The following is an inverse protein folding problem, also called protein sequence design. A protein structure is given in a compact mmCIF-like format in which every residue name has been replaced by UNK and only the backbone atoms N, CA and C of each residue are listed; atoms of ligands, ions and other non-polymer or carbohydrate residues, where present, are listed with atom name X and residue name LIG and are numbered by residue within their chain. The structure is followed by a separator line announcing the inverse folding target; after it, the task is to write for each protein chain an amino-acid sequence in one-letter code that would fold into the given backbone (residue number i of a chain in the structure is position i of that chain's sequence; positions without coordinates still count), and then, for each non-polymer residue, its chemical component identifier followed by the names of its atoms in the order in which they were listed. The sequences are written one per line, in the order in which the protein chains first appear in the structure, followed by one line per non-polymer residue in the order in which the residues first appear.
data_IF_993716454205
#
_entry.id   IF_993716454205
#
_cell.length_a   1.000
_cell.length_b   1.000
_cell.length_c   1.000
_cell.angle_alpha   90.00
_cell.angle_beta   90.00
_cell.angle_gamma   90.00
#
_symmetry.space_group_name_H-M   'P 1'
#
loop_
_entity.id
_entity.type
_entity.pdbx_description
1 polymer ?
#
# COMPACT_ATOMS: atom_id res chain seq x y z
N UNK A 1 -24.58 36.63 -22.84
CA UNK A 1 -24.77 35.02 -23.16
C UNK A 1 -23.59 34.87 -22.47
N UNK A 2 -23.69 33.42 -21.62
CA UNK A 2 -23.29 32.99 -20.72
C UNK A 2 -21.60 32.47 -21.47
N UNK A 3 -20.54 31.91 -21.13
CA UNK A 3 -19.57 31.43 -22.31
C UNK A 3 -20.10 29.76 -21.65
N UNK A 4 -20.18 29.56 -22.55
CA UNK A 4 -20.19 27.70 -22.19
C UNK A 4 -18.40 27.46 -21.99
N UNK A 5 -18.49 26.68 -20.71
CA UNK A 5 -17.04 26.38 -20.68
C UNK A 5 -17.29 25.29 -21.87
N UNK A 6 -16.20 25.55 -22.58
CA UNK A 6 -15.90 23.99 -23.44
C UNK A 6 -15.36 22.88 -22.34
N UNK A 7 -16.10 21.50 -22.00
CA UNK A 7 -15.25 20.15 -21.87
C UNK A 7 -14.83 19.91 -22.59
N UNK A 8 -13.18 20.97 -21.93
CA UNK A 8 -12.03 20.34 -22.69
C UNK A 8 -12.19 18.50 -22.61
N UNK A 9 -11.97 17.64 -23.72
CA UNK A 9 -11.57 16.67 -23.70
C UNK A 9 -10.42 16.10 -22.93
N UNK A 10 -10.14 15.62 -21.74
CA UNK A 10 -9.40 15.98 -20.91
C UNK A 10 -8.33 15.09 -21.25
N UNK A 11 -6.64 14.73 -21.19
CA UNK A 11 -5.86 14.07 -21.71
C UNK A 11 -6.20 12.77 -21.04
N UNK A 12 -5.63 11.61 -21.43
CA UNK A 12 -6.11 10.07 -20.94
C UNK A 12 -4.61 10.37 -20.24
N UNK A 13 -4.34 9.59 -19.08
CA UNK A 13 -3.34 9.55 -18.25
C UNK A 13 -1.82 8.58 -19.19
N UNK A 14 -0.72 9.21 -19.25
CA UNK A 14 0.19 8.82 -19.97
C UNK A 14 1.55 8.61 -19.15
N UNK A 15 2.30 8.00 -20.11
CA UNK A 15 3.81 7.83 -18.84
C UNK A 15 4.42 8.66 -18.00
N UNK A 16 4.26 10.13 -18.57
CA UNK A 16 4.88 11.41 -18.51
C UNK A 16 3.95 11.72 -17.01
N UNK A 17 2.76 11.54 -16.95
CA UNK A 17 1.74 11.75 -16.29
C UNK A 17 1.64 10.64 -14.90
N UNK A 18 1.90 9.48 -15.36
CA UNK A 18 1.85 8.61 -14.39
C UNK A 18 3.17 8.73 -13.58
N UNK A 19 4.51 9.03 -14.08
CA UNK A 19 6.10 9.68 -13.21
C UNK A 19 5.88 10.54 -12.45
N UNK A 20 4.94 11.67 -12.48
CA UNK A 20 4.48 13.18 -11.58
C UNK A 20 3.28 12.35 -10.39
N UNK A 21 2.88 11.57 -10.90
CA UNK A 21 2.18 10.89 -9.91
C UNK A 21 2.78 9.63 -8.49
N UNK A 22 3.75 9.15 -9.37
CA UNK A 22 4.92 8.39 -8.68
C UNK A 22 5.56 9.12 -7.92
N UNK A 23 6.01 10.65 -8.47
CA UNK A 23 7.00 11.10 -7.88
C UNK A 23 6.53 12.26 -6.82
N UNK A 24 4.77 12.50 -6.65
CA UNK A 24 4.27 12.60 -6.30
C UNK A 24 4.41 12.33 -4.59
N UNK A 25 3.64 10.80 -4.91
CA UNK A 25 3.63 10.49 -3.28
C UNK A 25 4.41 10.25 -2.04
N UNK A 26 5.49 10.31 -2.82
CA UNK A 26 6.43 10.42 -1.29
C UNK A 26 6.16 11.91 -0.65
N UNK A 27 5.85 13.06 -1.13
CA UNK A 27 5.71 14.00 -1.09
C UNK A 27 4.24 14.31 -0.29
N UNK A 28 3.31 13.63 0.00
CA UNK A 28 1.96 13.79 0.68
C UNK A 28 1.91 12.78 1.88
N UNK A 29 3.17 12.34 2.16
CA UNK A 29 3.37 11.34 3.67
C UNK A 29 3.20 12.14 4.50
N UNK A 30 3.68 13.77 4.93
CA UNK A 30 3.70 14.15 5.64
C UNK A 30 2.72 15.43 5.27
N UNK A 31 1.53 15.61 4.53
CA UNK A 31 1.08 16.78 4.12
C UNK A 31 -0.04 16.14 4.88
N UNK A 32 -1.24 17.21 5.30
CA UNK A 32 -3.09 17.18 5.25
C UNK A 32 -3.41 17.47 4.26
N UNK A 33 -3.91 15.79 3.50
CA UNK A 33 -4.51 16.23 2.12
C UNK A 33 -5.59 16.53 2.25
N UNK A 34 -6.53 16.46 3.43
CA UNK A 34 -7.87 16.71 3.56
C UNK A 34 -7.57 18.67 3.17
N UNK A 35 -6.65 19.21 3.51
CA UNK A 35 -6.55 20.94 3.26
C UNK A 35 -5.36 21.12 1.86
N UNK A 36 -5.20 20.19 1.01
CA UNK A 36 -4.13 20.39 0.88
C UNK A 36 -5.30 20.87 -1.14
N UNK A 37 -5.13 22.02 -2.00
CA UNK A 37 -5.58 22.52 -3.40
C UNK A 37 -4.98 22.08 -4.21
N UNK A 38 -5.91 21.59 -5.54
CA UNK A 38 -5.31 21.21 -6.69
C UNK A 38 -4.26 21.70 -7.40
N UNK A 39 -4.08 23.53 -7.21
CA UNK A 39 -2.98 24.23 -7.29
C UNK A 39 -1.45 23.72 -6.19
N UNK A 40 -1.23 23.67 -5.29
CA UNK A 40 -0.73 23.33 -4.02
C UNK A 40 0.21 21.75 -4.78
N UNK A 41 -0.82 21.10 -5.07
CA UNK A 41 -0.62 19.89 -6.03
C UNK A 41 0.22 19.68 -6.93
N UNK A 42 -0.26 20.86 -8.09
CA UNK A 42 0.70 21.21 -9.33
C UNK A 42 2.01 21.54 -8.39
N UNK A 43 1.97 22.44 -7.58
CA UNK A 43 3.77 22.79 -7.35
C UNK A 43 3.70 21.50 -6.76
N UNK A 44 3.76 20.77 -6.15
CA UNK A 44 4.44 19.64 -5.29
C UNK A 44 5.02 18.83 -6.39
N UNK A 45 4.04 18.25 -7.83
CA UNK A 45 4.38 18.00 -9.05
C UNK A 45 5.31 18.87 -9.95
N UNK A 46 5.98 20.14 -9.76
CA UNK A 46 6.85 20.58 -10.29
C UNK A 46 6.33 20.91 -11.64
N UNK A 47 4.55 21.07 -11.59
CA UNK A 47 3.86 21.35 -12.86
C UNK A 47 3.03 22.85 -12.78
N UNK A 48 2.91 23.60 -14.33
CA UNK A 48 1.82 24.50 -13.90
C UNK A 48 0.63 24.20 -14.10
N UNK A 49 -0.49 25.12 -13.23
CA UNK A 49 -1.76 25.10 -12.98
C UNK A 49 -2.40 23.73 -14.42
N UNK A 50 -2.53 24.94 -15.95
CA UNK A 50 -3.17 24.55 -16.70
C UNK A 50 -2.30 22.89 -17.24
N UNK A 51 -1.37 22.26 -16.44
CA UNK A 51 -0.94 21.06 -17.06
C UNK A 51 -1.75 20.70 -16.22
N UNK A 52 -1.70 20.02 -14.90
CA UNK A 52 -2.69 19.73 -14.08
C UNK A 52 -3.78 19.76 -14.43
N UNK A 53 -4.68 20.70 -14.48
CA UNK A 53 -6.37 20.63 -14.99
C UNK A 53 -6.39 19.92 -16.46
N UNK A 54 -5.40 20.41 -17.25
CA UNK A 54 -5.61 18.82 -18.12
C UNK A 54 -5.40 17.39 -18.10
N UNK A 55 -5.44 17.12 -16.71
CA UNK A 55 -5.15 15.65 -16.65
C UNK A 55 -6.22 15.29 -16.19
N UNK A 56 -6.67 16.20 -14.34
CA UNK A 56 -7.04 16.05 -13.58
C UNK A 56 -8.34 16.91 -13.02
N UNK A 57 -9.32 16.64 -12.91
CA UNK A 57 -9.99 17.45 -12.48
C UNK A 57 -10.31 17.81 -10.79
N UNK A 58 -9.39 17.01 -9.85
CA UNK A 58 -9.85 17.06 -8.28
C UNK A 58 -8.55 16.13 -7.79
N UNK A 59 -8.40 16.86 -6.54
CA UNK A 59 -7.47 16.14 -5.91
C UNK A 59 -7.70 14.40 -5.58
N UNK A 60 -8.90 14.15 -5.49
CA UNK A 60 -8.84 13.01 -5.11
C UNK A 60 -8.75 11.65 -6.31
N UNK A 61 -9.18 12.76 -7.68
CA UNK A 61 -8.91 11.91 -8.62
C UNK A 61 -7.14 11.74 -8.57
N UNK A 62 -6.45 12.59 -8.27
CA UNK A 62 -4.79 12.34 -8.32
C UNK A 62 -4.50 11.49 -7.57
N UNK A 63 -5.33 11.76 -6.06
CA UNK A 63 -4.67 10.98 -5.02
C UNK A 63 -4.86 9.02 -4.88
N UNK A 64 -6.04 8.67 -6.19
CA UNK A 64 -5.96 7.64 -6.41
C UNK A 64 -5.92 7.29 -7.08
N UNK A 65 -5.22 8.11 -8.54
CA UNK A 65 -4.47 7.48 -9.68
C UNK A 65 -3.35 7.02 -8.69
N UNK A 66 -2.23 8.30 -8.09
CA UNK A 66 -1.30 7.95 -7.62
C UNK A 66 -0.99 7.11 -6.47
N UNK A 67 -1.96 6.64 -5.57
CA UNK A 67 -2.36 5.35 -4.91
C UNK A 67 -2.53 4.04 -5.56
N UNK A 68 -3.53 3.94 -6.85
CA UNK A 68 -3.27 3.13 -7.74
C UNK A 68 -2.11 2.39 -8.20
N UNK A 69 -1.13 3.47 -8.75
CA UNK A 69 0.19 3.40 -9.44
C UNK A 69 0.81 3.10 -8.43
N UNK A 70 1.53 3.22 -7.11
CA UNK A 70 2.18 2.21 -5.91
C UNK A 70 1.44 0.90 -5.52
N UNK A 71 0.26 1.28 -5.48
CA UNK A 71 -0.30 -0.57 -5.17
C UNK A 71 0.18 -1.70 -6.64
N UNK A 72 0.05 -0.87 -7.81
CA UNK A 72 0.55 -1.52 -8.74
C UNK A 72 1.94 -2.05 -8.70
N UNK A 73 2.83 -0.82 -8.14
CA UNK A 73 4.34 -1.16 -8.67
C UNK A 73 4.86 -2.12 -7.27
N UNK A 74 4.24 -1.99 -6.35
CA UNK A 74 4.49 -2.65 -5.13
C UNK A 74 3.81 -4.30 -5.64
N UNK A 75 2.46 -4.91 -6.07
CA UNK A 75 2.63 -5.66 -5.99
C UNK A 75 2.55 -6.39 -7.31
N UNK A 76 3.45 -5.73 -8.62
CA UNK A 76 4.43 -6.12 -9.50
C UNK A 76 5.85 -6.78 -8.20
N UNK A 77 6.14 -5.80 -7.77
CA UNK A 77 7.60 -6.29 -6.94
C UNK A 77 7.42 -7.35 -6.26
N UNK A 78 5.95 -7.44 -5.46
CA UNK A 78 6.00 -8.93 -4.47
C UNK A 78 6.31 -9.73 -5.67
N UNK A 79 4.97 -9.48 -6.49
CA UNK A 79 4.96 -11.42 -7.18
C UNK A 79 6.21 -11.68 -8.30
N UNK A 80 6.86 -10.66 -9.05
CA UNK A 80 7.97 -10.83 -10.08
C UNK A 80 9.09 -11.70 -9.25
N UNK A 81 9.56 -12.96 -10.19
CA UNK A 81 10.36 -13.10 -9.78
C UNK A 81 10.65 -14.33 -8.44
N UNK A 82 9.46 -14.75 -8.01
CA UNK A 82 9.65 -15.59 -6.88
C UNK A 82 10.25 -16.92 -7.18
N UNK A 83 11.06 -17.52 -6.05
CA UNK A 83 11.91 -18.94 -6.52
C UNK A 83 10.31 -19.80 -6.42
N UNK A 84 11.29 -20.67 -7.87
CA UNK A 84 10.76 -21.85 -7.76
C UNK A 84 11.53 -23.29 -6.94
N UNK A 85 10.83 -23.87 -6.87
CA UNK A 85 11.06 -25.13 -6.06
C UNK A 85 12.15 -25.23 -5.00
N UNK A 86 11.62 -23.82 -3.84
CA UNK A 86 12.66 -23.29 -2.85
C UNK A 86 11.55 -23.91 -1.38
N UNK A 87 12.18 -23.90 -0.10
CA UNK A 87 11.33 -24.73 1.21
C UNK A 87 10.34 -22.67 1.03
N UNK A 88 9.07 -23.35 1.89
CA UNK A 88 8.51 -22.26 1.95
C UNK A 88 9.06 -21.05 2.70
N UNK A 89 9.82 -21.45 3.63
CA UNK A 89 10.64 -20.30 4.59
C UNK A 89 11.19 -19.17 3.71
N UNK A 90 11.68 -19.99 3.08
CA UNK A 90 12.40 -18.98 2.05
C UNK A 90 11.72 -17.93 1.21
N UNK A 91 10.58 -18.52 0.28
CA UNK A 91 9.84 -18.16 -0.40
C UNK A 91 9.15 -17.19 0.39
N UNK A 92 8.98 -17.27 1.72
CA UNK A 92 8.27 -16.36 2.54
C UNK A 92 9.40 -15.10 2.76
N UNK A 93 10.28 -15.42 3.25
CA UNK A 93 11.52 -14.15 3.33
C UNK A 93 12.05 -13.65 1.90
N UNK A 94 11.62 -13.90 0.83
CA UNK A 94 12.04 -12.97 -0.18
C UNK A 94 10.56 -12.12 -0.03
N UNK A 95 9.59 -12.72 -0.29
CA UNK A 95 8.15 -11.92 -0.21
C UNK A 95 8.27 -10.98 0.82
N UNK A 96 8.62 -11.14 2.02
CA UNK A 96 8.52 -10.21 2.93
C UNK A 96 9.67 -8.93 2.86
N UNK A 97 10.83 -9.45 2.25
CA UNK A 97 11.96 -8.59 1.81
C UNK A 97 11.41 -7.61 0.39
N UNK A 98 10.71 -8.34 -0.23
CA UNK A 98 10.17 -7.20 -1.26
C UNK A 98 9.15 -6.44 -0.93
N UNK A 99 7.90 -6.76 0.06
CA UNK A 99 7.23 -6.23 1.04
C UNK A 99 7.12 -5.28 1.73
N UNK A 100 9.02 -5.21 2.49
CA UNK A 100 9.23 -4.45 3.03
C UNK A 100 9.81 -2.82 2.37
N UNK A 101 10.66 -3.15 1.12
CA UNK A 101 10.91 -2.75 0.15
C UNK A 101 9.51 -1.88 -0.46
N UNK A 102 8.79 -2.24 -0.73
CA UNK A 102 7.62 -1.53 -1.36
C UNK A 102 6.45 -0.60 -0.64
N UNK A 103 6.76 -1.35 1.15
CA UNK A 103 5.90 -0.19 1.84
C UNK A 103 7.12 0.82 2.50
N UNK A 104 8.18 0.84 2.70
CA UNK A 104 8.85 1.94 3.02
C UNK A 104 8.84 3.29 3.03
N UNK A 105 8.49 4.09 3.72
CA UNK A 105 8.48 5.48 3.87
C UNK A 105 6.95 5.47 3.52
N UNK A 106 5.98 5.05 3.72
CA UNK A 106 4.48 5.12 3.94
C UNK A 106 4.17 5.08 5.17
N UNK A 107 3.48 6.36 5.84
CA UNK A 107 3.31 6.93 6.74
C UNK A 107 2.06 6.50 7.49
N UNK A 108 1.67 6.20 8.55
CA UNK A 108 0.55 5.54 9.46
C UNK A 108 -0.17 6.96 9.40
N UNK A 109 0.43 8.10 9.51
CA UNK A 109 -0.62 9.37 9.58
C UNK A 109 -0.89 9.33 7.77
N UNK A 110 -0.22 9.04 6.87
CA UNK A 110 -1.29 9.15 5.69
C UNK A 110 -2.07 8.54 5.25
N UNK A 111 -1.77 7.10 5.89
CA UNK A 111 -3.28 6.23 5.79
C UNK A 111 -4.31 6.36 6.19
N UNK A 112 -4.07 6.56 8.16
CA UNK A 112 -5.59 7.38 8.84
C UNK A 112 -6.02 8.67 8.10
N UNK A 113 -5.35 9.35 7.34
CA UNK A 113 -6.16 10.26 6.16
C UNK A 113 -6.51 9.87 5.74
N UNK A 114 -6.39 8.54 4.37
CA UNK A 114 -7.08 8.20 3.64
C UNK A 114 -7.81 6.98 4.36
N UNK A 115 -7.76 6.67 5.08
CA UNK A 115 -9.42 5.89 5.83
C UNK A 115 -10.09 7.19 6.31
N UNK A 116 -10.16 8.30 6.89
CA UNK A 116 -10.97 9.34 7.62
C UNK A 116 -11.47 9.72 6.19
N UNK A 117 -10.91 10.18 5.42
CA UNK A 117 -11.16 11.44 4.30
C UNK A 117 -11.78 10.83 3.04
N UNK A 118 -10.76 9.38 2.85
CA UNK A 118 -11.10 8.87 1.07
C UNK A 118 -11.55 7.74 1.40
N UNK A 119 -12.78 7.21 1.35
CA UNK A 119 -13.13 6.12 1.64
C UNK A 119 -12.77 5.25 0.38
N UNK A 120 -12.98 6.03 -0.77
CA UNK A 120 -12.99 4.51 -1.97
C UNK A 120 -11.52 4.70 -2.37
N UNK A 121 -10.39 4.97 -1.86
CA UNK A 121 -9.04 4.98 -1.74
C UNK A 121 -8.59 3.95 -0.81
N UNK A 122 -9.46 4.44 0.45
CA UNK A 122 -8.81 2.89 1.68
C UNK A 122 -9.29 1.89 1.29
N UNK A 123 -10.54 1.66 0.51
CA UNK A 123 -11.01 0.32 -0.03
C UNK A 123 -10.08 -0.33 -1.01
N UNK A 124 -9.73 0.50 -1.73
CA UNK A 124 -8.96 0.09 -2.93
C UNK A 124 -7.18 -0.25 -1.93
N UNK A 125 -6.72 0.30 -1.20
CA UNK A 125 -5.67 -0.37 -0.04
C UNK A 125 -6.01 -1.89 0.27
N UNK A 126 -7.05 -1.68 1.30
CA UNK A 126 -7.83 -2.84 1.22
C UNK A 126 -7.88 -4.14 0.54
N UNK A 127 -8.71 -3.67 -0.53
CA UNK A 127 -8.78 -5.26 -1.49
C UNK A 127 -7.24 -5.55 -1.52
N UNK A 128 -5.85 -4.52 -2.35
CA UNK A 128 -4.85 -5.29 -1.71
C UNK A 128 -4.01 -5.76 -0.56
N UNK A 129 -4.31 -5.31 -0.17
CA UNK A 129 -3.45 -5.63 1.53
C UNK A 129 -4.94 -7.61 1.64
N UNK A 130 -5.79 -7.22 1.39
CA UNK A 130 -6.77 -8.54 1.14
C UNK A 130 -6.07 -9.64 0.57
N UNK A 131 -5.71 -9.54 -0.84
CA UNK A 131 -4.80 -10.41 -2.12
C UNK A 131 -3.69 -10.61 -1.27
N UNK A 132 -2.89 -9.84 -0.36
CA UNK A 132 -1.66 -10.00 0.29
C UNK A 132 -1.69 -11.59 1.41
N UNK A 133 -2.84 -10.89 1.80
CA UNK A 133 -2.57 -11.82 3.42
C UNK A 133 -3.56 -13.31 2.71
N UNK A 134 -4.35 -13.67 1.78
CA UNK A 134 -4.77 -14.07 0.84
C UNK A 134 -3.64 -15.45 0.75
N UNK A 135 -2.56 -14.52 -0.14
CA UNK A 135 -1.29 -15.30 -0.40
C UNK A 135 -0.87 -15.61 0.30
N UNK A 136 -0.77 -15.22 1.64
CA UNK A 136 -0.12 -15.63 2.91
C UNK A 136 -0.37 -16.67 3.45
N UNK A 137 -1.98 -16.62 3.23
CA UNK A 137 -2.66 -17.85 3.59
C UNK A 137 -2.53 -19.24 3.10
N UNK A 138 -1.73 -18.98 1.73
CA UNK A 138 -1.90 -19.96 0.95
C UNK A 138 -0.55 -20.58 1.04
N UNK A 139 0.05 -20.00 1.28
CA UNK A 139 1.98 -20.04 2.20
C UNK A 139 1.52 -21.13 2.89
N UNK A 140 0.74 -20.48 3.88
CA UNK A 140 0.94 -21.28 5.68
C UNK A 140 0.05 -22.56 5.59
N UNK A 141 -1.02 -22.72 4.30
CA UNK A 141 -1.58 -23.74 4.46
C UNK A 141 -0.84 -25.09 3.28
N UNK A 142 -0.26 -24.52 2.73
CA UNK A 142 0.70 -25.30 1.66
C UNK A 142 2.16 -25.94 2.40
N UNK A 143 2.58 -25.00 3.47
CA UNK A 143 3.59 -25.31 4.76
C UNK A 143 3.03 -26.62 5.95
N UNK A 144 1.97 -25.85 6.26
CA UNK A 144 0.98 -26.90 7.03
C UNK A 144 0.79 -28.50 6.44
N UNK A 145 0.85 -28.83 5.21
CA UNK A 145 0.14 -29.64 4.53
C UNK A 145 1.47 -30.29 3.87
N UNK A 146 2.62 -29.87 3.76
CA UNK A 146 3.69 -30.22 3.33
C UNK A 146 4.67 -31.29 4.61
N UNK A 147 4.17 -30.25 6.11
CA UNK A 147 4.65 -30.88 7.38
C UNK A 147 5.94 -29.69 7.39
N UNK A 148 6.68 -28.83 6.56
CA UNK A 148 7.73 -27.44 6.67
C UNK A 148 7.28 -26.81 7.92
N UNK A 149 5.58 -26.33 7.87
CA UNK A 149 4.97 -25.68 9.24
C UNK A 149 4.64 -26.63 10.16
N UNK A 150 4.37 -25.89 11.02
CA UNK A 150 3.85 -26.87 12.53
C UNK A 150 2.08 -26.23 11.98
N UNK A 151 1.07 -27.07 12.41
CA UNK A 151 -0.54 -27.15 12.22
C UNK A 151 -0.22 -26.39 12.91
N UNK A 152 -1.60 -25.10 12.24
CA UNK A 152 -2.01 -24.18 13.17
C UNK A 152 -3.42 -23.75 12.61
N UNK A 153 -4.35 -23.48 13.61
CA UNK A 153 -5.93 -23.32 12.87
C UNK A 153 -5.72 -22.01 12.12
N UNK A 154 -5.67 -22.50 10.82
CA UNK A 154 -5.20 -21.14 9.96
C UNK A 154 -6.29 -19.86 10.03
N UNK A 155 -7.43 -19.82 10.24
CA UNK A 155 -8.95 -18.82 10.18
C UNK A 155 -8.36 -18.09 11.89
N UNK A 156 -7.73 -18.60 12.46
CA UNK A 156 -7.45 -18.07 13.73
C UNK A 156 -6.05 -16.78 12.98
N UNK A 157 -5.36 -17.99 12.42
CA UNK A 157 -4.22 -17.11 12.10
C UNK A 157 -4.82 -15.77 11.29
N UNK A 158 -5.27 -15.96 10.33
CA UNK A 158 -5.85 -15.10 9.07
C UNK A 158 -6.77 -13.81 10.06
N UNK A 159 -7.11 -14.32 11.48
CA UNK A 159 -8.04 -13.27 12.04
C UNK A 159 -7.11 -12.64 12.79
N UNK A 160 -5.81 -12.54 13.17
CA UNK A 160 -4.72 -12.13 14.01
C UNK A 160 -4.31 -11.18 13.22
N UNK A 161 -3.65 -11.70 11.91
CA UNK A 161 -3.44 -11.13 10.94
C UNK A 161 -3.75 -9.92 9.85
N UNK A 162 -5.19 -10.15 10.03
CA UNK A 162 -5.95 -9.12 9.53
C UNK A 162 -6.34 -8.32 10.53
N UNK A 163 -6.64 -8.41 11.77
CA UNK A 163 -6.38 -7.52 12.87
C UNK A 163 -5.48 -7.08 13.31
N UNK A 164 -4.26 -7.65 13.25
CA UNK A 164 -2.47 -6.53 13.03
C UNK A 164 -2.28 -5.29 12.55
N UNK A 165 -2.62 -5.94 11.00
CA UNK A 165 -2.54 -5.08 9.63
C UNK A 165 -3.54 -3.52 9.46
N UNK A 166 -4.57 -4.27 10.18
CA UNK A 166 -5.81 -2.90 10.23
C UNK A 166 -5.33 -2.07 11.58
N UNK A 167 -5.09 -2.50 12.31
CA UNK A 167 -4.65 -1.81 13.76
C UNK A 167 -3.74 -0.89 13.36
N UNK A 168 -2.39 -1.60 13.07
CA UNK A 168 -1.33 -0.48 12.57
C UNK A 168 -1.54 0.14 11.85
N UNK A 169 -2.31 0.17 10.84
CA UNK A 169 -2.16 1.25 9.30
C UNK A 169 -3.03 2.14 10.17
N UNK A 170 -3.73 2.77 11.31
CA UNK A 170 -4.87 3.06 11.81
C UNK A 170 -4.72 3.97 12.75
N UNK A 171 -3.79 2.91 13.95
CA UNK A 171 -3.15 3.36 15.18
C UNK A 171 -2.23 5.00 15.07
N UNK A 172 -2.51 6.36 14.77
CA UNK A 172 -1.44 6.76 14.80
C UNK A 172 -1.13 7.72 15.90
N UNK A 173 -2.28 7.03 16.97
CA UNK A 173 -2.22 7.38 18.54
C UNK A 173 -1.15 6.69 19.50
N UNK A 174 -1.15 5.14 18.96
CA UNK A 174 -0.10 4.24 20.03
C UNK A 174 1.26 3.98 19.14
N UNK A 175 1.72 4.13 18.03
CA UNK A 175 2.90 4.31 17.24
C UNK A 175 3.59 5.24 16.39
N UNK A 176 2.67 6.23 15.92
CA UNK A 176 3.19 7.24 15.02
C UNK A 176 3.70 8.39 16.20
N UNK A 177 4.08 8.62 17.01
CA UNK A 177 4.19 9.25 18.11
C UNK A 177 6.45 8.75 18.42
N UNK A 178 6.22 7.63 18.79
CA UNK A 178 7.20 6.92 18.72
C UNK A 178 8.71 6.81 17.87
N UNK A 179 8.32 7.47 16.55
CA UNK A 179 8.65 7.19 15.58
C UNK A 179 9.50 5.83 14.80
N UNK A 180 8.41 4.98 15.19
CA UNK A 180 8.48 3.70 14.86
C UNK A 180 7.84 3.65 13.52
N UNK A 181 8.16 3.16 12.24
CA UNK A 181 7.80 3.45 11.12
C UNK A 181 6.62 1.88 10.75
N UNK A 182 5.54 2.34 9.85
CA UNK A 182 4.70 1.20 9.44
C UNK A 182 5.70 0.22 9.02
N UNK A 183 6.75 0.07 8.22
CA UNK A 183 7.21 -0.95 7.49
C UNK A 183 7.80 -1.89 8.96
N UNK A 184 8.58 -1.45 10.33
CA UNK A 184 9.17 -1.88 11.20
C UNK A 184 8.39 -2.77 11.78
N UNK A 185 6.82 -2.01 11.98
CA UNK A 185 5.75 -3.11 12.98
C UNK A 185 5.35 -4.31 12.32
N UNK A 186 4.80 -4.15 10.67
CA UNK A 186 4.45 -4.83 9.43
C UNK A 186 5.92 -5.93 9.98
N UNK A 187 6.96 -5.51 9.53
CA UNK A 187 8.17 -6.65 9.60
C UNK A 187 8.27 -7.45 10.58
N UNK A 188 8.19 -7.03 12.15
CA UNK A 188 8.60 -7.83 13.19
C UNK A 188 7.49 -8.47 13.26
N UNK A 189 6.08 -8.12 13.04
CA UNK A 189 4.63 -8.70 13.43
C UNK A 189 4.85 -10.40 12.40
N UNK A 190 5.42 -9.88 11.20
CA UNK A 190 5.45 -11.05 10.27
C UNK A 190 6.98 -12.31 10.16
N UNK A 191 8.13 -11.05 11.29
CA UNK A 191 8.82 -12.34 11.62
C UNK A 191 8.65 -12.76 12.29
N UNK A 192 7.49 -12.77 13.75
CA UNK A 192 6.85 -13.64 14.45
C UNK A 192 6.26 -14.50 14.12
N UNK A 193 5.87 -13.93 13.00
CA UNK A 193 4.67 -15.47 12.77
C UNK A 193 5.60 -16.06 12.14
N UNK A 194 5.90 -16.20 10.85
CA UNK A 194 6.73 -17.75 10.54
C UNK A 194 8.40 -18.12 11.82
N UNK A 195 8.25 -17.29 12.75
CA UNK A 195 8.94 -17.97 13.86
C UNK A 195 8.11 -19.01 14.54
N UNK A 196 7.05 -18.47 14.71
CA UNK A 196 5.85 -19.25 15.53
C UNK A 196 5.24 -20.82 15.00
N UNK A 197 5.61 -20.86 13.56
CA UNK A 197 5.19 -21.73 12.51
C UNK A 197 6.74 -22.95 12.25
N UNK A 198 7.57 -22.28 12.37
CA UNK A 198 8.48 -23.54 12.54
C UNK A 198 8.32 -24.78 12.98
N UNK A 199 8.66 -25.45 12.61
CA UNK A 199 8.74 -26.91 13.26
C UNK A 199 10.05 -26.74 14.33
N UNK A 200 9.20 -27.30 15.31
CA UNK A 200 10.68 -27.92 16.57
C UNK A 200 11.20 -29.30 15.70
N UNK A 201 12.99 -28.90 15.39
CA UNK A 201 13.55 -29.91 15.12
C UNK A 201 14.06 -30.52 16.69
#
# INVERSE_FOLDING_TARGET
MGRKALEKTRKPLNKKAEGWLRALFPKLQDKKLNRLTLDEIAQLMGKSKSTIYSYFTTKEEIYQNSVTLILQDLEETIYSELPENTSLEVLYGEILLKLSKGINGISIHFLHQIQSHFPAIWELIMQYTNKFLNMLKAIYEKGMATGEFRKFNTDLLMAMDNHFVLSIMTATGRFGKNGITLNELVMEYLELRILALRSKQ
#
